data_IF_178704041319
#
_entry.id   IF_178704041319
#
_cell.length_a   1.000
_cell.length_b   1.000
_cell.length_c   1.000
_cell.angle_alpha   90.00
_cell.angle_beta   90.00
_cell.angle_gamma   90.00
#
_symmetry.space_group_name_H-M   'P 1'
#
loop_
_entity.id
_entity.type
_entity.pdbx_description
1 polymer ?
#
# COMPACT_ATOMS: atom_id res chain seq x y z
N UNK A 1 4.22 4.93 -34.12
CA UNK A 1 3.54 5.72 -33.55
C UNK A 1 2.39 5.60 -32.88
N UNK A 2 2.42 5.89 -31.60
CA UNK A 2 1.50 5.52 -30.65
C UNK A 2 0.50 6.55 -30.79
N UNK A 3 -0.57 6.15 -30.52
CA UNK A 3 -2.18 5.96 -30.90
C UNK A 3 -2.36 7.25 -30.04
N UNK A 4 -3.61 8.08 -30.27
CA UNK A 4 -3.81 9.08 -29.44
C UNK A 4 -4.30 9.18 -28.54
N UNK A 5 -4.65 7.27 -27.89
CA UNK A 5 -5.21 7.45 -27.10
C UNK A 5 -4.14 6.19 -25.63
N UNK A 6 -3.16 6.14 -26.43
CA UNK A 6 -2.08 5.59 -25.73
C UNK A 6 -1.40 6.67 -25.54
N UNK A 7 -0.84 7.75 -25.85
CA UNK A 7 -0.33 8.89 -25.63
C UNK A 7 -1.05 9.41 -24.13
N UNK A 8 -2.24 9.59 -24.67
CA UNK A 8 -3.08 9.91 -23.41
C UNK A 8 -2.85 9.20 -21.59
N UNK A 9 -3.10 7.60 -22.13
CA UNK A 9 -2.47 6.77 -21.17
C UNK A 9 -1.17 7.25 -20.61
N UNK A 10 -0.36 7.23 -21.21
CA UNK A 10 1.11 7.48 -20.86
C UNK A 10 1.17 8.55 -20.32
N UNK A 11 0.87 10.06 -20.73
CA UNK A 11 0.47 11.35 -19.50
C UNK A 11 -0.52 10.87 -18.61
N UNK A 12 -1.43 10.06 -18.38
CA UNK A 12 -1.94 10.16 -17.06
C UNK A 12 -0.95 9.28 -15.72
N UNK A 13 -0.62 8.05 -16.64
CA UNK A 13 0.20 7.20 -15.69
C UNK A 13 1.63 7.87 -15.22
N UNK A 14 1.85 9.02 -15.83
CA UNK A 14 2.85 10.02 -15.28
C UNK A 14 2.62 11.06 -14.55
N UNK A 15 1.52 11.64 -14.60
CA UNK A 15 1.12 12.42 -13.53
C UNK A 15 0.63 11.53 -12.16
N UNK A 16 0.68 10.39 -12.11
CA UNK A 16 0.11 9.49 -10.83
C UNK A 16 1.91 9.24 -10.28
N UNK A 17 2.85 9.07 -11.24
CA UNK A 17 4.05 8.58 -10.55
C UNK A 17 4.27 10.13 -10.21
N UNK A 18 4.82 11.21 -10.92
CA UNK A 18 4.83 12.51 -10.07
C UNK A 18 3.98 12.65 -9.08
N UNK A 19 2.59 12.54 -8.62
CA UNK A 19 2.47 12.47 -7.41
C UNK A 19 2.82 11.23 -6.40
N UNK A 20 3.03 10.22 -6.89
CA UNK A 20 3.81 9.83 -5.78
C UNK A 20 5.00 9.93 -5.03
N UNK A 21 6.21 10.57 -6.27
CA UNK A 21 7.01 10.96 -5.96
C UNK A 21 7.21 12.72 -5.13
N UNK A 22 6.56 13.29 -5.55
CA UNK A 22 5.93 14.40 -4.50
C UNK A 22 5.49 14.05 -2.78
N UNK A 23 5.06 13.29 -3.29
CA UNK A 23 4.38 12.64 -1.58
C UNK A 23 5.69 11.66 -1.00
N UNK A 24 6.15 11.30 -1.49
CA UNK A 24 7.68 10.71 -0.57
C UNK A 24 8.52 12.03 -0.09
N UNK A 25 8.47 12.68 -1.07
CA UNK A 25 9.47 13.71 -0.51
C UNK A 25 8.73 14.67 0.10
N UNK A 26 7.46 15.08 0.35
CA UNK A 26 6.50 15.89 1.50
C UNK A 26 6.31 15.07 2.99
N UNK A 27 6.60 14.13 2.12
CA UNK A 27 6.90 12.66 3.99
C UNK A 27 7.99 13.38 4.53
N UNK A 28 9.11 12.97 3.93
CA UNK A 28 10.57 13.05 4.09
C UNK A 28 10.65 14.43 4.49
N UNK A 29 10.11 15.47 4.09
CA UNK A 29 10.18 17.07 4.41
C UNK A 29 9.33 17.16 5.79
N UNK A 30 8.48 16.46 6.29
CA UNK A 30 7.57 16.72 6.94
C UNK A 30 8.20 15.83 8.39
N UNK A 31 9.31 15.03 8.07
CA UNK A 31 10.37 14.00 9.43
C UNK A 31 9.20 13.15 9.27
N UNK A 32 8.00 12.72 8.64
CA UNK A 32 6.85 11.93 9.37
C UNK A 32 7.63 9.91 9.09
N UNK A 33 8.88 10.17 8.43
CA UNK A 33 9.84 9.03 8.35
C UNK A 33 10.56 8.42 10.31
N UNK A 34 10.63 9.80 10.62
CA UNK A 34 11.60 9.68 12.07
C UNK A 34 10.43 9.53 13.06
N UNK A 35 8.69 9.72 13.01
CA UNK A 35 7.89 9.34 13.87
C UNK A 35 7.80 8.01 14.30
N UNK A 36 7.29 7.09 15.53
CA UNK A 36 7.14 6.10 16.06
C UNK A 36 6.26 4.87 15.04
N UNK A 37 5.59 5.65 14.17
CA UNK A 37 4.87 5.06 13.68
C UNK A 37 5.41 4.90 11.62
N UNK A 38 6.52 5.37 11.87
CA UNK A 38 7.23 5.82 9.99
C UNK A 38 7.37 4.81 9.37
N UNK A 39 7.32 3.33 9.98
CA UNK A 39 7.42 2.00 9.19
C UNK A 39 5.91 2.14 7.94
N UNK A 40 5.27 2.61 8.94
CA UNK A 40 4.29 2.27 8.39
C UNK A 40 3.38 3.14 6.71
N UNK A 41 4.28 4.90 7.24
CA UNK A 41 4.35 6.42 6.50
C UNK A 41 5.28 5.49 5.18
N UNK A 42 6.07 4.77 5.86
CA UNK A 42 7.32 4.26 4.51
C UNK A 42 6.86 2.97 4.02
N UNK A 43 6.24 2.24 4.32
CA UNK A 43 5.60 0.89 3.70
C UNK A 43 4.38 1.77 2.08
N UNK A 44 3.50 2.27 3.28
CA UNK A 44 2.49 3.35 2.42
C UNK A 44 2.81 3.83 1.10
N UNK A 45 4.11 4.89 1.17
CA UNK A 45 4.51 5.57 0.19
C UNK A 45 5.22 4.33 -0.62
N UNK A 46 6.13 3.24 -0.44
CA UNK A 46 6.99 2.34 -1.11
C UNK A 46 5.82 1.65 -2.18
N UNK A 47 4.79 1.27 -1.23
CA UNK A 47 3.74 0.25 -1.91
C UNK A 47 2.99 1.08 -2.95
N UNK A 48 3.13 2.26 -2.53
CA UNK A 48 2.02 3.32 -3.84
C UNK A 48 2.90 3.62 -4.96
N UNK A 49 4.20 4.11 -4.70
CA UNK A 49 5.03 4.34 -5.82
C UNK A 49 5.43 2.72 -6.72
N UNK A 50 5.53 2.00 -6.00
CA UNK A 50 5.37 0.39 -6.79
C UNK A 50 4.30 0.15 -7.62
N UNK A 51 2.81 0.07 -6.85
CA UNK A 51 1.63 0.38 -7.80
C UNK A 51 2.05 1.07 -9.23
N UNK A 52 2.27 2.26 -8.87
CA UNK A 52 2.50 3.15 -10.24
C UNK A 52 3.40 2.89 -11.30
N UNK A 53 4.72 2.22 -10.70
CA UNK A 53 5.68 1.28 -11.70
C UNK A 53 4.82 0.39 -12.76
N UNK A 54 4.22 -0.05 -11.93
CA UNK A 54 4.14 -1.40 -12.47
C UNK A 54 2.31 -1.24 -13.05
N UNK A 55 2.20 0.33 -13.47
CA UNK A 55 1.02 0.75 -14.22
C UNK A 55 -0.09 1.27 -13.89
N UNK A 56 -0.30 0.97 -11.99
CA UNK A 56 -1.93 0.88 -11.99
C UNK A 56 -1.62 2.28 -11.83
N UNK A 57 -3.29 2.97 -11.59
CA UNK A 57 -3.29 4.20 -10.94
C UNK A 57 -3.74 4.54 -9.99
N UNK A 58 -2.32 4.67 -8.91
CA UNK A 58 -2.57 4.58 -7.57
C UNK A 58 -2.13 5.89 -6.83
N UNK A 59 -2.89 5.98 -5.67
CA UNK A 59 -2.65 7.80 -4.60
C UNK A 59 -3.19 7.26 -3.90
N UNK A 60 -1.87 8.30 -2.92
CA UNK A 60 -2.11 8.68 -1.53
C UNK A 60 -3.32 9.94 -0.99
N UNK A 61 -4.16 9.80 -0.09
CA UNK A 61 -5.54 10.13 -0.06
C UNK A 61 -5.46 10.13 1.36
N UNK A 62 -4.63 9.44 2.58
CA UNK A 62 -5.13 9.27 4.01
C UNK A 62 -4.03 10.45 4.52
N UNK A 63 -3.68 11.21 4.11
CA UNK A 63 -2.63 12.37 4.51
C UNK A 63 -3.87 13.56 5.40
N UNK A 64 -5.28 13.49 5.18
CA UNK A 64 -6.26 14.39 6.13
C UNK A 64 -6.79 13.97 7.25
N UNK A 65 -6.02 12.79 7.91
CA UNK A 65 -6.34 12.09 9.19
C UNK A 65 -7.53 11.86 9.34
N UNK A 66 -8.33 11.67 8.25
CA UNK A 66 -9.64 11.44 8.26
C UNK A 66 -9.71 9.86 9.28
N UNK A 67 -10.67 9.80 10.44
CA UNK A 67 -11.04 8.52 11.53
C UNK A 67 -11.39 7.04 10.31
N UNK A 68 -10.75 5.97 10.45
CA UNK A 68 -11.17 5.17 9.69
C UNK A 68 -11.21 5.44 7.88
N UNK A 69 -10.45 6.37 7.72
CA UNK A 69 -10.89 6.43 6.07
C UNK A 69 -9.45 5.59 5.44
N UNK A 70 -9.30 5.37 4.13
CA UNK A 70 -8.08 4.75 3.25
C UNK A 70 -7.30 5.76 3.43
N UNK A 71 -5.81 4.93 3.68
CA UNK A 71 -4.65 5.47 3.04
C UNK A 71 -4.39 5.50 1.49
N UNK A 72 -4.53 5.02 0.35
CA UNK A 72 -4.64 4.91 -0.67
C UNK A 72 -5.23 4.70 -1.11
N UNK A 73 -5.94 4.78 -2.67
CA UNK A 73 -6.58 4.21 -3.87
C UNK A 73 -6.50 3.47 -4.81
N UNK A 74 -6.80 2.84 -6.33
CA UNK A 74 -6.51 2.86 -6.72
C UNK A 74 -7.65 2.33 -7.85
N UNK A 75 -7.65 3.90 -9.16
CA UNK A 75 -8.72 3.64 -10.29
C UNK A 75 -8.32 2.34 -10.76
N UNK A 76 -9.32 1.51 -11.09
CA UNK A 76 -9.39 0.55 -11.71
C UNK A 76 -9.77 0.55 -13.66
N UNK A 77 -9.48 -0.09 -14.39
CA UNK A 77 -9.35 0.04 -15.83
C UNK A 77 -11.21 -0.16 -15.91
N UNK A 78 -11.76 -0.59 -15.31
CA UNK A 78 -13.51 -0.55 -15.42
C UNK A 78 -13.91 0.86 -14.66
N UNK A 79 -13.67 1.83 -14.37
CA UNK A 79 -13.73 3.01 -13.57
C UNK A 79 -14.07 3.08 -12.26
N UNK A 80 -14.01 1.72 -11.26
CA UNK A 80 -14.37 1.30 -10.20
C UNK A 80 -12.52 2.04 -9.18
N UNK A 81 -13.08 1.83 -8.01
CA UNK A 81 -12.33 2.36 -7.05
C UNK A 81 -11.40 1.58 -6.36
N UNK A 82 -10.80 0.87 -6.04
CA UNK A 82 -9.98 0.46 -4.61
C UNK A 82 -9.93 1.05 -3.66
N UNK A 83 -10.69 1.62 -2.73
CA UNK A 83 -9.68 1.99 -1.36
C UNK A 83 -8.54 0.89 -0.49
N UNK A 84 -7.80 1.52 -0.16
CA UNK A 84 -6.66 0.62 0.63
C UNK A 84 -6.32 1.23 2.27
N UNK A 85 -6.35 0.40 2.82
CA UNK A 85 -5.31 0.89 4.30
C UNK A 85 -4.35 -0.12 3.94
N UNK A 86 -3.15 0.38 4.51
CA UNK A 86 -1.74 -0.19 4.81
C UNK A 86 -1.81 -0.32 6.77
N UNK A 87 -1.68 -1.81 6.81
CA UNK A 87 -1.19 -2.17 7.67
C UNK A 87 0.22 -2.67 8.32
N UNK A 88 1.63 -2.18 8.92
CA UNK A 88 2.36 -2.69 8.75
C UNK A 88 2.83 -3.18 10.10
N UNK A 89 2.56 -3.55 10.69
CA UNK A 89 3.14 -4.90 11.94
C UNK A 89 3.98 -5.78 12.05
N UNK A 90 4.38 -5.59 13.50
CA UNK A 90 5.77 -7.07 12.94
C UNK A 90 5.37 -8.38 13.19
N UNK A 91 3.95 -8.73 13.24
CA UNK A 91 3.40 -9.84 13.24
C UNK A 91 1.92 -9.56 12.06
N UNK A 92 1.78 -10.70 11.57
CA UNK A 92 0.21 -10.91 11.06
C UNK A 92 -0.88 -10.49 11.77
N UNK A 93 -0.86 -11.11 13.22
CA UNK A 93 -1.64 -10.70 13.94
C UNK A 93 -2.03 -8.91 14.27
N UNK A 94 -0.72 -8.50 14.20
CA UNK A 94 -0.98 -7.26 14.37
C UNK A 94 -1.36 -6.51 13.12
N UNK A 95 -0.88 -6.99 12.21
CA UNK A 95 -1.35 -6.18 11.35
C UNK A 95 -2.67 -6.28 10.84
N UNK A 96 -3.69 -7.52 11.13
CA UNK A 96 -5.06 -7.68 10.57
C UNK A 96 -5.84 -7.11 12.31
N UNK A 97 -5.40 -7.76 13.44
CA UNK A 97 -5.86 -7.13 14.40
C UNK A 97 -6.09 -5.61 14.48
N UNK A 98 -5.17 -4.83 14.34
CA UNK A 98 -5.43 -3.47 13.38
C UNK A 98 -6.85 -2.51 13.26
N UNK A 99 -7.10 -3.38 11.96
CA UNK A 99 -8.50 -3.32 11.43
C UNK A 99 -9.51 -3.84 11.51
N UNK A 100 -9.60 -4.34 13.25
CA UNK A 100 -10.99 -4.17 14.35
C UNK A 100 -10.87 -3.54 14.86
N UNK A 101 -11.52 -2.64 15.30
CA UNK A 101 -12.79 -2.07 16.21
C UNK A 101 -12.05 -2.80 17.58
N UNK A 102 -11.54 -2.10 18.67
CA UNK A 102 -11.08 -2.51 19.94
C UNK A 102 -12.41 -3.06 21.24
N UNK A 103 -13.52 -2.14 20.76
CA UNK A 103 -14.40 -2.44 21.91
C UNK A 103 -15.47 -3.81 20.94
N UNK A 104 -15.78 -3.36 19.98
CA UNK A 104 -17.04 -4.42 19.50
C UNK A 104 -16.39 -5.59 18.32
N UNK A 105 -14.70 -5.18 18.03
CA UNK A 105 -14.30 -6.27 17.46
C UNK A 105 -14.67 -5.87 15.99
N UNK A 106 -15.23 -5.49 15.33
CA UNK A 106 -15.99 -5.45 13.84
C UNK A 106 -14.73 -4.54 13.03
N UNK A 107 -14.66 -5.00 12.12
CA UNK A 107 -13.92 -4.55 10.71
C UNK A 107 -14.18 -2.92 10.76
N UNK A 108 -13.34 -2.21 10.75
CA UNK A 108 -13.88 -0.57 10.92
C UNK A 108 -13.58 -0.34 9.68
N UNK A 109 -12.37 -0.65 8.68
CA UNK A 109 -12.24 -0.11 7.36
C UNK A 109 -13.14 0.07 6.59
N UNK A 110 -14.80 0.75 6.43
CA UNK A 110 -15.58 0.70 5.19
C UNK A 110 -15.40 1.52 4.78
N UNK A 111 -15.89 1.84 3.35
CA UNK A 111 -16.15 2.83 2.78
C UNK A 111 -17.87 3.24 2.82
N UNK A 112 -18.41 4.37 2.60
CA UNK A 112 -19.43 5.70 2.57
C UNK A 112 -20.78 4.34 2.70
N UNK A 113 -20.54 3.21 1.51
CA UNK A 113 -21.61 2.10 1.22
C UNK A 113 -21.63 1.31 2.10
N UNK A 114 -20.98 1.22 3.14
CA UNK A 114 -20.85 0.02 4.00
C UNK A 114 -19.35 -1.37 3.34
N UNK A 115 -19.29 -1.17 1.97
CA UNK A 115 -17.97 -1.77 1.63
C UNK A 115 -16.57 -1.89 2.58
N UNK A 116 -16.55 -3.61 2.74
CA UNK A 116 -14.97 -3.51 3.08
C UNK A 116 -14.22 -2.70 2.27
N UNK A 117 -13.08 -1.77 2.86
CA UNK A 117 -11.79 -1.47 2.21
C UNK A 117 -10.84 -2.86 2.41
N UNK A 118 -10.15 -2.41 0.88
CA UNK A 118 -8.52 -3.47 1.25
C UNK A 118 -8.08 -2.96 2.25
N UNK A 119 -7.11 -4.68 2.92
CA UNK A 119 -6.49 -4.28 3.86
C UNK A 119 -5.29 -4.93 2.91
N UNK A 120 -4.17 -3.71 3.15
CA UNK A 120 -2.70 -4.20 2.67
C UNK A 120 -1.71 -4.13 4.27
N UNK A 121 -1.12 -5.94 3.55
CA UNK A 121 -0.10 -6.06 4.75
C UNK A 121 1.05 -6.69 4.47
N UNK A 122 1.95 -6.53 5.14
CA UNK A 122 3.89 -6.87 4.39
C UNK A 122 3.71 -8.36 3.99
N UNK A 123 4.43 -8.39 3.31
CA UNK A 123 4.49 -9.31 1.91
C UNK A 123 5.03 -10.93 2.50
N UNK A 124 5.49 -10.80 3.31
CA UNK A 124 5.93 -11.89 4.17
C UNK A 124 4.59 -12.52 5.54
N UNK A 125 3.93 -11.74 5.19
CA UNK A 125 2.78 -12.36 6.42
C UNK A 125 1.18 -12.57 5.94
N UNK A 126 1.43 -12.51 4.49
CA UNK A 126 0.41 -12.19 3.34
C UNK A 126 -0.68 -13.61 4.26
N UNK A 127 -0.08 -14.72 3.95
CA UNK A 127 -0.44 -16.25 3.67
C UNK A 127 -1.40 -15.94 5.50
N UNK A 128 -0.41 -15.60 6.25
CA UNK A 128 -1.08 -16.06 7.54
C UNK A 128 -2.41 -14.74 8.10
N UNK A 129 -2.44 -13.72 7.32
CA UNK A 129 -2.98 -11.99 7.47
C UNK A 129 -4.71 -12.83 6.93
N UNK A 130 -3.91 -13.78 5.56
CA UNK A 130 -5.50 -14.63 4.92
C UNK A 130 -6.03 -15.05 6.12
N UNK A 131 -5.74 -16.53 6.41
CA UNK A 131 -6.03 -17.26 7.76
C UNK A 131 -6.98 -16.52 8.65
N UNK A 132 -6.18 -15.49 8.99
CA UNK A 132 -6.37 -14.67 10.29
C UNK A 132 -7.91 -14.10 9.62
N UNK A 133 -7.65 -13.15 9.28
CA UNK A 133 -8.59 -12.86 7.98
C UNK A 133 -9.87 -13.66 8.36
N UNK A 134 -9.88 -15.12 7.15
CA UNK A 134 -10.80 -16.22 7.29
C UNK A 134 -11.65 -16.38 8.42
N UNK A 135 -11.23 -16.55 9.71
CA UNK A 135 -11.46 -16.29 10.69
C UNK A 135 -12.02 -15.25 11.90
N UNK A 136 -11.71 -14.30 10.73
CA UNK A 136 -12.21 -12.68 11.75
C UNK A 136 -14.07 -13.31 10.73
N UNK A 137 -14.19 -13.19 9.44
CA UNK A 137 -15.47 -13.30 9.05
C UNK A 137 -16.33 -14.46 9.19
N UNK A 138 -15.41 -16.24 9.62
CA UNK A 138 -16.50 -16.72 10.24
C UNK A 138 -16.64 -16.50 11.50
N UNK A 139 -16.21 -15.33 12.19
CA UNK A 139 -16.41 -15.26 13.37
C UNK A 139 -18.13 -13.85 13.55
N UNK A 140 -17.96 -13.54 11.96
CA UNK A 140 -19.06 -12.73 11.85
C UNK A 140 -18.49 -11.67 12.01
N UNK A 141 -17.29 -11.33 12.34
CA UNK A 141 -16.60 -9.44 12.54
C UNK A 141 -16.49 -8.71 11.46
N UNK A 142 -16.57 -9.18 9.66
CA UNK A 142 -16.62 -8.36 9.02
C UNK A 142 -17.63 -7.92 8.35
N UNK A 143 -18.52 -6.99 8.24
CA UNK A 143 -19.54 -6.86 8.18
C UNK A 143 -19.66 -6.77 6.58
N UNK A 144 -21.00 -7.28 6.21
CA UNK A 144 -21.05 -7.61 4.70
C UNK A 144 -20.56 -8.60 4.28
N UNK A 145 -19.58 -9.59 5.02
CA UNK A 145 -18.64 -10.66 4.38
C UNK A 145 -19.28 -11.91 5.39
N UNK A 146 -19.86 -13.11 4.26
CA UNK A 146 -20.20 -13.80 5.39
C UNK A 146 -19.16 -15.36 4.96
N UNK A 147 -18.93 -15.14 3.88
CA UNK A 147 -17.88 -16.37 3.52
C UNK A 147 -16.54 -15.97 3.87
N UNK A 148 -16.04 -16.91 4.42
CA UNK A 148 -14.27 -17.00 4.57
C UNK A 148 -13.22 -16.99 3.42
N UNK A 149 -13.91 -17.70 2.51
CA UNK A 149 -13.50 -17.81 1.28
C UNK A 149 -12.60 -16.01 0.46
N UNK A 150 -13.76 -15.54 0.84
CA UNK A 150 -13.88 -14.13 0.20
C UNK A 150 -12.40 -13.23 1.13
N UNK A 151 -11.96 -13.78 1.72
CA UNK A 151 -11.05 -12.77 2.40
C UNK A 151 -9.82 -12.32 1.47
N UNK A 152 -9.58 -13.51 0.33
CA UNK A 152 -8.52 -12.86 -0.81
C UNK A 152 -8.69 -11.67 -1.24
N UNK A 153 -10.46 -11.47 -1.14
CA UNK A 153 -11.21 -10.28 -2.08
C UNK A 153 -10.85 -8.92 -1.65
N UNK A 154 -9.96 -8.94 0.15
CA UNK A 154 -10.15 -7.88 0.35
C UNK A 154 -8.47 -7.87 1.53
N UNK A 155 -7.99 -8.97 1.52
CA UNK A 155 -6.76 -8.71 2.25
C UNK A 155 -5.66 -8.55 0.74
N UNK A 156 -5.10 -7.63 0.71
CA UNK A 156 -4.15 -7.18 -0.20
C UNK A 156 -2.24 -7.91 0.22
N UNK A 157 -1.44 -8.62 -0.64
CA UNK A 157 -0.05 -8.80 -0.64
C UNK A 157 0.77 -7.60 -0.48
N UNK A 158 1.16 -6.81 0.30
CA UNK A 158 1.99 -5.23 -0.27
C UNK A 158 3.45 -5.97 -1.09
N UNK A 159 4.05 -5.21 -1.10
CA UNK A 159 5.57 -5.24 -1.79
C UNK A 159 6.33 -5.49 -1.05
N UNK A 160 6.34 -5.18 -0.17
CA UNK A 160 7.53 -5.00 1.39
C UNK A 160 7.43 -5.90 2.31
N UNK A 161 8.53 -6.14 3.06
CA UNK A 161 8.38 -6.96 4.32
C UNK A 161 8.05 -5.98 5.20
N UNK A 162 8.20 -6.35 6.65
CA UNK A 162 8.00 -5.02 7.96
C UNK A 162 9.22 -5.07 7.90
N UNK A 163 9.93 -5.66 7.73
CA UNK A 163 11.62 -5.40 8.02
C UNK A 163 12.37 -4.41 6.57
N UNK A 164 11.99 -4.91 5.50
CA UNK A 164 12.38 -3.97 4.69
C UNK A 164 11.70 -1.83 4.63
N UNK A 165 10.23 -2.54 5.05
CA UNK A 165 9.52 -1.31 5.48
C UNK A 165 10.69 -0.26 6.61
N UNK A 166 10.87 -1.18 7.38
CA UNK A 166 11.44 -0.44 8.84
C UNK A 166 12.76 -0.31 8.21
N UNK A 167 13.52 -0.32 7.33
CA UNK A 167 15.06 -0.40 6.70
C UNK A 167 14.81 0.80 5.97
N UNK A 168 13.79 1.01 4.70
CA UNK A 168 13.18 2.39 4.33
C UNK A 168 13.33 3.76 5.55
N UNK A 169 12.86 3.54 6.70
CA UNK A 169 12.70 4.92 7.87
C UNK A 169 14.05 4.88 8.22
N UNK A 170 15.02 3.39 8.47
CA UNK A 170 16.02 4.01 9.43
C UNK A 170 17.45 4.63 7.95
N UNK A 171 17.24 4.52 7.20
CA UNK A 171 17.68 4.88 5.78
C UNK A 171 17.47 6.25 5.87
N UNK A 172 15.93 6.76 6.27
CA UNK A 172 16.26 8.22 6.71
C UNK A 172 16.31 9.43 5.57
N UNK A 173 15.96 8.84 4.29
CA UNK A 173 16.58 9.54 3.02
C UNK A 173 15.81 8.80 1.79
N UNK A 174 15.09 9.53 0.80
CA UNK A 174 14.72 9.00 -0.35
C UNK A 174 15.91 8.30 -1.18
N UNK A 175 17.28 9.35 -1.50
CA UNK A 175 18.42 8.83 -1.92
C UNK A 175 18.94 7.10 -1.53
N UNK A 176 18.11 6.65 -0.77
CA UNK A 176 18.35 5.21 -0.02
C UNK A 176 17.46 4.24 -0.86
N UNK A 177 16.53 4.59 -1.78
CA UNK A 177 15.45 3.54 -2.06
C UNK A 177 16.42 2.84 -3.35
N UNK A 178 16.73 1.53 -3.49
CA UNK A 178 16.85 0.69 -4.54
C UNK A 178 15.94 -0.24 -5.10
N UNK A 179 15.55 -0.07 -6.17
CA UNK A 179 14.92 -1.18 -6.70
C UNK A 179 15.46 -2.49 -6.97
N UNK A 180 15.59 -3.51 -6.69
CA UNK A 180 15.82 -4.86 -6.26
C UNK A 180 14.80 -5.61 -7.70
N UNK A 181 15.47 -5.45 -8.87
CA UNK A 181 15.20 -5.84 -9.77
C UNK A 181 14.80 -7.56 -9.72
N UNK A 182 15.06 -8.70 -9.15
CA UNK A 182 14.82 -9.66 -8.87
C UNK A 182 13.96 -10.27 -8.05
N UNK A 183 13.83 -9.24 -7.19
CA UNK A 183 11.83 -9.33 -6.76
C UNK A 183 10.71 -8.63 -7.05
N UNK A 184 10.98 -7.32 -7.68
CA UNK A 184 10.70 -6.57 -8.47
C UNK A 184 10.48 -5.42 -7.17
N UNK A 185 11.00 -5.36 -6.17
CA UNK A 185 11.04 -4.55 -4.74
C UNK A 185 12.13 -3.34 -4.88
N UNK A 186 11.37 -2.30 -4.45
CA UNK A 186 12.55 -1.34 -4.29
C UNK A 186 12.98 -1.10 -2.39
N UNK A 187 14.04 -1.21 -2.46
CA UNK A 187 15.06 -1.53 -0.91
C UNK A 187 15.80 -0.09 -0.62
N UNK A 188 15.46 0.08 0.35
CA UNK A 188 16.65 1.24 1.57
C UNK A 188 17.82 0.96 0.97
N UNK A 189 18.70 1.65 0.38
CA UNK A 189 20.55 1.80 0.41
C UNK A 189 20.93 2.45 0.99
N UNK A 190 22.00 2.22 2.03
CA UNK A 190 22.64 3.52 2.56
C UNK A 190 23.99 4.54 1.48
N UNK A 191 23.08 6.19 1.39
CA UNK A 191 23.93 7.00 1.14
C UNK A 191 24.34 6.38 -0.06
N UNK A 192 24.08 7.38 -1.38
CA UNK A 192 24.75 8.22 -2.49
C UNK A 192 23.99 7.69 -3.68
N UNK A 193 22.97 8.52 -3.97
CA UNK A 193 22.57 8.41 -5.72
C UNK A 193 21.50 7.93 -6.03
N UNK A 194 20.37 7.98 -6.37
CA UNK A 194 19.32 7.59 -7.11
C UNK A 194 19.51 6.95 -8.12
N UNK A 195 19.68 5.97 -8.58
CA UNK A 195 19.95 5.54 -10.00
C UNK A 195 18.18 4.06 -9.88
N UNK A 196 17.45 5.01 -10.27
CA UNK A 196 15.92 4.50 -11.01
C UNK A 196 16.40 3.85 -12.12
N UNK A 197 17.34 2.97 -12.37
CA UNK A 197 17.10 1.67 -13.25
C UNK A 197 15.54 1.37 -13.47
N UNK A 198 15.02 2.20 -14.16
CA UNK A 198 13.69 1.74 -14.84
C UNK A 198 13.80 0.50 -16.04
N UNK A 199 14.13 -0.74 -15.42
CA UNK A 199 13.90 -1.33 -16.28
C UNK A 199 12.63 -2.12 -16.66
N UNK A 200 11.54 -1.37 -17.42
CA UNK A 200 10.38 -1.79 -18.26
C UNK A 200 11.16 -3.19 -18.38
N UNK A 201 10.47 -4.15 -18.09
CA UNK A 201 9.82 -5.81 -18.41
C UNK A 201 9.10 -5.79 -19.53
N UNK A 202 9.36 -5.57 -20.96
CA UNK A 202 8.59 -5.57 -22.14
C UNK A 202 8.20 -7.00 -21.83
N UNK A 203 6.99 -7.37 -21.66
CA UNK A 203 6.07 -8.66 -22.15
C UNK A 203 5.76 -8.90 -23.31
#
# INVERSE_FOLDING_TARGET
YASKNERSAIGELGGYLQGALQTIEKTYAERKFTAAQGHGFAAERANNLSDVLHGEKAAIIGDNNAKNGADRKILNRDGTTTYIQDKYYSTASGSVNAAFDSVTGEYRYLTSDGTAMWLEVPYDQYEEALRLMQKKISEGKVPGVSDPSEAVNFVRQGKYTYKQAQNIVKAGNIDSLKYDATNGVITAASSFGISFALDFISC
#
